data_IF_427256934158
#
_entry.id   IF_427256934158
#
_cell.length_a   1.000
_cell.length_b   1.000
_cell.length_c   1.000
_cell.angle_alpha   90.00
_cell.angle_beta   90.00
_cell.angle_gamma   90.00
#
_symmetry.space_group_name_H-M   'P 1'
#
loop_
_entity.id
_entity.type
_entity.pdbx_description
1 polymer ?
#
# COMPACT_ATOMS: atom_id res chain seq x y z
N UNK A 1 -8.10 -10.36 2.32
CA UNK A 1 -8.37 -9.13 2.78
C UNK A 1 -9.85 -8.69 1.78
N UNK A 2 -10.24 -7.62 2.28
CA UNK A 2 -11.31 -6.99 1.36
C UNK A 2 -11.41 -5.33 1.67
N UNK A 3 -10.77 -4.34 0.84
CA UNK A 3 -11.07 -3.41 1.18
C UNK A 3 -12.28 -2.40 0.14
N UNK A 4 -13.33 -1.98 1.08
CA UNK A 4 -14.14 -1.58 0.75
C UNK A 4 -14.45 0.02 0.61
N UNK A 5 -15.51 0.32 -0.24
CA UNK A 5 -15.73 1.83 -0.84
C UNK A 5 -14.44 2.99 -0.87
N UNK A 6 -13.92 2.11 -1.81
CA UNK A 6 -12.24 3.00 -2.16
C UNK A 6 -12.30 3.48 -3.24
N UNK A 7 -11.87 4.59 -2.53
CA UNK A 7 -11.84 6.05 -3.59
C UNK A 7 -10.11 5.56 -4.42
N UNK A 8 -11.14 4.91 -5.87
CA UNK A 8 -9.28 4.42 -6.29
C UNK A 8 -9.22 5.30 -7.52
N UNK A 9 -8.03 5.63 -7.16
CA UNK A 9 -7.45 7.12 -8.01
C UNK A 9 -5.85 5.92 -8.65
N UNK A 10 -6.25 6.11 -10.29
CA UNK A 10 -5.04 5.20 -10.60
C UNK A 10 -4.64 6.37 -12.35
N UNK A 11 -4.60 5.05 -13.55
CA UNK A 11 -4.63 5.81 -14.71
C UNK A 11 -5.97 6.65 -14.73
N UNK A 12 -7.36 5.87 -13.92
CA UNK A 12 -8.59 6.42 -13.76
C UNK A 12 -8.81 6.59 -12.16
N UNK A 13 -9.95 7.17 -12.31
CA UNK A 13 -10.26 7.35 -10.98
C UNK A 13 -12.19 6.83 -10.53
N UNK A 14 -12.25 5.91 -9.57
CA UNK A 14 -13.83 5.45 -9.80
C UNK A 14 -13.46 5.11 -8.40
N UNK A 15 -14.63 4.85 -7.85
CA UNK A 15 -15.01 4.05 -6.81
C UNK A 15 -15.73 2.42 -6.86
N UNK A 16 -14.71 1.59 -6.26
CA UNK A 16 -15.00 0.09 -5.78
C UNK A 16 -14.23 -0.29 -4.80
N UNK A 17 -14.63 -1.76 -4.67
CA UNK A 17 -14.43 -2.53 -3.60
C UNK A 17 -12.92 -3.21 -4.11
N UNK A 18 -11.73 -3.97 -3.47
CA UNK A 18 -10.85 -4.16 -3.53
C UNK A 18 -10.22 -5.25 -2.79
N UNK A 19 -10.56 -6.69 -3.41
CA UNK A 19 -10.49 -8.46 -2.60
C UNK A 19 -9.12 -8.91 -3.25
N UNK A 20 -8.04 -8.85 -1.85
CA UNK A 20 -6.88 -8.85 -2.09
C UNK A 20 -6.96 -10.81 -1.04
N UNK A 21 -6.32 -11.47 -2.21
CA UNK A 21 -5.91 -13.03 -1.78
C UNK A 21 -4.64 -13.37 -1.86
N UNK A 22 -3.43 -13.86 -1.31
CA UNK A 22 -2.30 -14.44 -1.48
C UNK A 22 -1.40 -13.49 -1.99
N UNK A 23 -1.51 -12.39 -1.50
CA UNK A 23 -0.70 -10.89 -1.61
C UNK A 23 -1.02 -10.12 -2.93
N UNK A 24 -2.17 -10.32 -4.04
CA UNK A 24 -2.49 -10.16 -5.23
C UNK A 24 -3.87 -9.81 -4.86
N UNK A 25 -4.02 -8.25 -5.71
CA UNK A 25 -5.21 -8.45 -6.09
C UNK A 25 -6.30 -8.98 -6.73
N UNK A 26 -6.95 -10.08 -6.19
CA UNK A 26 -7.91 -11.33 -6.75
C UNK A 26 -9.27 -10.65 -7.43
N UNK A 27 -9.72 -9.25 -6.99
CA UNK A 27 -11.14 -9.12 -7.46
C UNK A 27 -10.75 -7.59 -7.56
N UNK A 28 -11.48 -6.78 -8.48
CA UNK A 28 -11.76 -4.94 -8.26
C UNK A 28 -13.56 -4.98 -9.23
N UNK A 29 -14.80 -4.15 -8.36
CA UNK A 29 -15.56 -4.56 -8.66
C UNK A 29 -16.87 -3.84 -7.39
N UNK A 30 -18.01 -3.77 -7.52
CA UNK A 30 -18.84 -3.32 -6.97
C UNK A 30 -20.34 -3.92 -5.72
N UNK A 31 -19.23 -3.68 -4.34
CA UNK A 31 -20.28 -4.58 -3.46
C UNK A 31 -20.36 -5.89 -3.25
N UNK A 32 -18.58 -6.19 -3.22
CA UNK A 32 -18.24 -7.68 -3.31
C UNK A 32 -18.21 -7.87 -1.63
N UNK A 33 -18.81 -8.94 -1.30
CA UNK A 33 -19.01 -9.69 -0.04
C UNK A 33 -17.56 -10.07 0.81
N UNK A 34 -17.36 -10.02 1.97
CA UNK A 34 -16.31 -10.68 2.57
C UNK A 34 -16.38 -11.87 2.71
N UNK A 35 -15.44 -12.90 2.76
CA UNK A 35 -15.37 -14.13 2.68
C UNK A 35 -15.38 -14.56 4.53
N UNK A 36 -15.38 -15.60 4.44
CA UNK A 36 -15.73 -15.72 6.44
C UNK A 36 -13.92 -15.60 6.74
N UNK A 37 -13.71 -14.88 7.83
CA UNK A 37 -12.74 -14.48 9.06
C UNK A 37 -12.05 -13.33 7.78
N UNK A 38 -12.62 -12.85 6.63
CA UNK A 38 -11.57 -11.89 5.95
C UNK A 38 -11.53 -10.40 6.69
N UNK A 39 -10.17 -10.12 6.92
CA UNK A 39 -9.44 -8.50 7.18
C UNK A 39 -10.47 -7.98 6.39
N UNK A 40 -11.51 -6.95 6.86
CA UNK A 40 -12.22 -6.02 5.84
C UNK A 40 -11.99 -4.19 6.76
N UNK A 41 -11.46 -3.62 5.41
CA UNK A 41 -10.73 -2.06 5.79
C UNK A 41 -11.78 -1.49 4.97
N UNK A 42 -12.48 -0.29 5.95
CA UNK A 42 -13.06 0.86 5.51
C UNK A 42 -12.32 1.83 4.83
N UNK A 43 -12.57 2.24 3.70
CA UNK A 43 -11.89 3.18 3.09
C UNK A 43 -12.93 4.34 2.80
N UNK A 44 -14.15 4.35 3.45
CA UNK A 44 -14.76 5.83 3.42
C UNK A 44 -14.01 6.87 3.43
N UNK A 45 -14.23 8.09 2.18
CA UNK A 45 -13.38 9.03 2.77
C UNK A 45 -12.08 9.18 2.48
N UNK A 46 -11.77 8.18 1.88
CA UNK A 46 -9.95 7.88 1.71
C UNK A 46 -9.71 7.55 0.34
N UNK A 47 -8.37 8.19 -0.39
CA UNK A 47 -8.32 7.69 -1.86
C UNK A 47 -7.62 6.24 -1.22
N UNK A 48 -7.73 5.04 -2.14
CA UNK A 48 -6.61 4.09 -2.49
C UNK A 48 -6.22 4.14 -3.94
N UNK A 49 -4.79 4.67 -3.58
CA UNK A 49 -3.49 4.53 -5.12
C UNK A 49 -2.52 3.24 -5.18
N UNK A 50 -2.48 2.90 -6.00
CA UNK A 50 -1.33 2.23 -6.27
C UNK A 50 0.08 2.91 -5.45
N UNK A 51 0.46 1.74 -4.77
CA UNK A 51 1.88 1.85 -3.73
C UNK A 51 2.89 2.70 -5.03
N UNK A 52 3.28 3.81 -4.32
CA UNK A 52 4.51 4.83 -4.48
C UNK A 52 5.70 3.83 -4.67
N UNK A 53 6.35 3.94 -5.85
CA UNK A 53 7.53 3.77 -5.84
C UNK A 53 9.11 4.52 -5.84
N UNK A 54 9.54 5.03 -4.91
CA UNK A 54 10.78 5.61 -4.97
C UNK A 54 12.28 5.26 -5.04
N UNK A 55 12.75 5.17 -6.69
CA UNK A 55 13.93 4.93 -7.27
C UNK A 55 14.92 5.46 -6.28
N UNK A 56 15.22 6.35 -5.58
CA UNK A 56 16.20 7.14 -5.06
C UNK A 56 15.83 6.91 -3.16
N UNK A 57 16.65 6.35 -2.54
CA UNK A 57 16.72 6.45 -1.60
C UNK A 57 17.81 6.11 -0.58
N UNK A 58 18.05 6.59 0.71
CA UNK A 58 19.58 6.59 1.09
C UNK A 58 19.65 5.78 2.92
N UNK A 59 19.51 4.08 2.82
CA UNK A 59 18.79 3.86 4.15
C UNK A 59 20.08 3.72 4.88
N UNK A 60 21.41 3.99 4.46
CA UNK A 60 22.83 4.60 5.56
C UNK A 60 23.67 3.31 6.44
N UNK A 61 22.42 1.91 6.00
CA UNK A 61 22.94 0.94 6.71
C UNK A 61 23.37 -0.30 5.65
N UNK A 62 24.41 -0.70 5.78
CA UNK A 62 25.95 -0.87 6.35
C UNK A 62 26.49 0.35 6.54
N UNK A 63 27.21 0.83 7.88
CA UNK A 63 28.38 1.45 7.91
C UNK A 63 27.81 3.07 8.70
N UNK A 64 26.77 4.02 8.04
CA UNK A 64 26.65 4.96 8.77
C UNK A 64 25.06 4.80 9.46
N UNK A 65 25.33 3.71 10.38
CA UNK A 65 23.54 3.41 10.97
C UNK A 65 23.24 4.48 11.77
N UNK A 66 23.83 5.15 12.25
CA UNK A 66 23.64 6.41 13.17
C UNK A 66 22.27 7.27 12.22
N UNK A 67 22.96 7.23 11.04
CA UNK A 67 22.04 8.19 10.24
C UNK A 67 20.59 7.80 9.94
N UNK A 68 20.57 6.74 9.88
CA UNK A 68 19.37 5.92 8.98
C UNK A 68 19.85 4.44 9.57
N UNK A 69 18.44 3.68 9.32
CA UNK A 69 18.52 1.90 9.62
C UNK A 69 17.62 1.17 8.44
N UNK A 70 17.91 0.37 7.89
CA UNK A 70 16.93 -0.59 6.97
C UNK A 70 15.26 -0.47 7.26
N UNK A 71 15.75 -0.91 8.52
CA UNK A 71 14.08 -1.10 9.70
C UNK A 71 13.28 0.50 9.87
N UNK A 72 13.99 1.91 10.17
CA UNK A 72 13.22 2.69 10.03
C UNK A 72 13.15 3.54 8.96
N UNK A 73 14.33 3.19 7.77
CA UNK A 73 13.91 3.94 6.59
C UNK A 73 12.84 3.40 5.67
N UNK A 74 12.33 2.08 5.66
CA UNK A 74 11.33 1.13 5.51
C UNK A 74 9.91 1.90 5.89
N UNK A 75 10.10 1.85 7.38
CA UNK A 75 9.24 2.29 8.27
C UNK A 75 8.59 4.02 7.49
N UNK A 76 9.51 4.66 7.58
CA UNK A 76 9.55 6.12 7.05
C UNK A 76 8.71 5.76 5.60
N UNK A 77 9.31 5.24 4.77
CA UNK A 77 8.74 4.94 3.33
C UNK A 77 7.56 4.53 3.21
N UNK A 78 7.01 3.49 4.15
CA UNK A 78 5.40 3.08 4.70
C UNK A 78 4.61 3.80 4.63
N UNK A 79 4.90 4.96 5.75
CA UNK A 79 4.11 5.83 6.44
C UNK A 79 3.90 7.40 5.48
N UNK A 80 5.11 7.14 4.27
CA UNK A 80 4.62 8.04 2.87
C UNK A 80 4.03 7.49 1.74
N UNK A 81 3.76 6.05 1.91
CA UNK A 81 2.84 5.81 1.19
C UNK A 81 3.73 4.44 -0.14
N UNK A 82 5.11 4.94 0.20
CA UNK A 82 5.73 3.89 -0.60
C UNK A 82 5.70 2.61 -0.33
N UNK A 83 5.36 1.26 -1.27
CA UNK A 83 6.11 0.40 -1.07
C UNK A 83 6.77 -0.65 -1.49
N UNK A 84 7.50 -0.11 -2.15
CA UNK A 84 8.95 -0.45 -2.89
C UNK A 84 9.85 1.39 -2.91
N UNK A 85 11.13 0.55 -2.79
CA UNK A 85 12.41 1.26 -2.65
C UNK A 85 13.48 0.80 -2.95
N UNK A 86 14.31 2.10 -3.70
CA UNK A 86 15.74 1.45 -4.27
C UNK A 86 16.66 2.60 -3.56
N UNK A 87 17.56 1.60 -2.79
CA UNK A 87 18.24 1.84 -1.92
C UNK A 87 19.76 2.07 -2.54
N UNK A 88 20.84 3.02 -2.30
CA UNK A 88 21.26 3.73 -3.03
C UNK A 88 23.53 3.58 -2.27
#
# INVERSE_FOLDING_TARGET
MLIKHAHIVSDTEYMADIQITDHIISAIGQSLAPRDHEQVIDATGAIVMPGLIDVHVHFREPGFTDKETIKTGAAAAAHGGFTTVVAM
#
